data_IF_213070705549
#
_entry.id   IF_213070705549
#
_cell.length_a   1.000
_cell.length_b   1.000
_cell.length_c   1.000
_cell.angle_alpha   90.00
_cell.angle_beta   90.00
_cell.angle_gamma   90.00
#
_symmetry.space_group_name_H-M   'P 1'
#
loop_
_entity.id
_entity.type
_entity.pdbx_description
1 polymer ?
#
# COMPACT_ATOMS: atom_id res chain seq x y z
N UNK A 1 14.91 -18.89 -14.01
CA UNK A 1 14.37 -17.52 -13.62
C UNK A 1 14.17 -17.29 -12.42
N UNK A 2 14.88 -16.30 -11.81
CA UNK A 2 14.72 -15.71 -10.07
C UNK A 2 13.06 -15.63 -9.91
N UNK A 3 12.89 -15.96 -8.79
CA UNK A 3 11.79 -15.52 -8.49
C UNK A 3 11.64 -15.01 -7.61
N UNK A 4 11.36 -13.56 -7.92
CA UNK A 4 11.39 -11.92 -7.46
C UNK A 4 10.79 -12.46 -5.90
N UNK A 5 11.62 -11.87 -5.03
CA UNK A 5 11.14 -12.63 -4.26
C UNK A 5 9.36 -11.41 -3.64
N UNK A 6 8.59 -12.14 -3.19
CA UNK A 6 7.10 -11.58 -2.90
C UNK A 6 7.35 -10.85 -2.22
N UNK A 7 8.14 -9.46 -2.35
CA UNK A 7 7.71 -8.36 -1.69
C UNK A 7 6.67 -8.39 -0.58
N UNK A 8 6.31 -8.49 0.67
CA UNK A 8 5.41 -8.63 1.81
C UNK A 8 5.57 -7.26 2.55
N UNK A 9 5.02 -6.74 2.88
CA UNK A 9 4.62 -5.15 3.37
C UNK A 9 4.30 -5.67 4.72
N UNK A 10 5.24 -4.82 5.20
CA UNK A 10 5.46 -4.62 6.84
C UNK A 10 4.71 -3.23 7.26
N UNK A 11 4.82 -3.30 8.70
CA UNK A 11 4.22 -2.86 9.73
C UNK A 11 5.33 -1.13 9.79
N UNK A 12 5.16 -0.29 9.08
CA UNK A 12 6.30 0.59 9.50
C UNK A 12 7.19 1.39 7.96
N UNK A 13 6.51 0.50 6.72
CA UNK A 13 6.93 0.51 5.28
C UNK A 13 5.94 1.26 4.86
N UNK A 14 6.44 1.68 3.51
CA UNK A 14 6.03 2.44 2.60
C UNK A 14 5.71 1.37 1.34
N UNK A 15 4.35 1.46 1.35
CA UNK A 15 3.73 0.30 -0.17
C UNK A 15 2.75 1.72 -0.91
N UNK A 16 2.76 0.72 -1.97
CA UNK A 16 2.32 1.38 -3.30
C UNK A 16 1.05 0.56 -2.83
N UNK A 17 -0.52 1.21 -2.84
CA UNK A 17 -1.50 0.36 -3.09
C UNK A 17 -2.22 0.59 -4.61
N UNK A 18 -2.22 -0.68 -5.24
CA UNK A 18 -2.74 -0.69 -6.02
C UNK A 18 -4.16 -1.20 -6.42
N UNK A 19 -5.26 -0.35 -6.45
CA UNK A 19 -6.34 -0.61 -6.83
C UNK A 19 -7.78 -0.50 -8.56
N UNK A 20 -7.71 -1.29 -8.74
CA UNK A 20 -8.62 -1.06 -10.11
C UNK A 20 -10.16 -0.63 -9.91
N UNK A 21 -10.30 -0.65 -8.43
CA UNK A 21 -12.40 -1.06 -8.28
C UNK A 21 -12.40 0.59 -7.17
N UNK A 22 -11.47 1.01 -6.86
CA UNK A 22 -12.05 2.34 -5.86
C UNK A 22 -11.69 3.63 -6.44
N UNK A 23 -12.55 4.29 -6.55
CA UNK A 23 -12.22 6.17 -6.58
C UNK A 23 -11.00 6.27 -5.68
N UNK A 24 -10.92 6.24 -4.79
CA UNK A 24 -9.52 6.37 -3.91
C UNK A 24 -8.32 5.93 -4.55
N UNK A 25 -8.10 5.29 -5.34
CA UNK A 25 -7.58 5.05 -5.71
C UNK A 25 -6.70 4.27 -7.50
N UNK A 26 -7.76 4.88 -8.00
CA UNK A 26 -7.37 4.59 -9.85
C UNK A 26 -6.38 5.37 -10.45
N UNK A 27 -5.16 4.86 -10.22
CA UNK A 27 -3.68 5.21 -11.04
C UNK A 27 -3.08 4.91 -9.52
N UNK A 28 -3.04 4.08 -8.31
CA UNK A 28 -1.71 3.68 -7.54
C UNK A 28 -1.72 4.48 -6.83
N UNK A 29 -1.61 4.43 -5.87
CA UNK A 29 -1.51 5.62 -4.28
C UNK A 29 -0.33 4.79 -3.26
N UNK A 30 0.79 5.83 -3.02
CA UNK A 30 1.82 5.45 -1.77
C UNK A 30 1.07 5.81 -0.55
N UNK A 31 1.29 4.30 0.33
CA UNK A 31 0.25 4.59 1.41
C UNK A 31 1.75 4.26 2.50
N UNK A 32 1.36 4.34 3.50
CA UNK A 32 2.26 3.64 4.67
C UNK A 32 1.61 2.83 5.19
N UNK A 33 2.03 1.56 5.53
CA UNK A 33 1.96 0.37 6.00
C UNK A 33 1.50 0.81 7.44
N UNK A 34 0.77 0.71 8.05
CA UNK A 34 0.61 0.89 9.97
C UNK A 34 0.66 -0.17 10.93
N UNK A 35 -0.08 -1.03 10.29
CA UNK A 35 -0.13 -2.10 11.22
C UNK A 35 -0.96 -3.57 10.40
N UNK A 36 -0.32 -5.32 10.76
CA UNK A 36 -1.67 -6.19 10.08
C UNK A 36 -2.81 -5.98 10.69
N UNK A 37 -3.56 -6.49 9.77
CA UNK A 37 -5.14 -6.42 10.45
C UNK A 37 -5.68 -7.92 10.60
N UNK A 38 -6.30 -8.62 11.07
CA UNK A 38 -6.74 -9.70 10.88
C UNK A 38 -7.11 -10.37 9.57
N UNK A 39 -6.35 -11.34 8.90
CA UNK A 39 -7.05 -12.34 7.56
C UNK A 39 -6.32 -11.93 6.70
N UNK A 40 -5.11 -11.39 6.80
CA UNK A 40 -4.33 -10.73 5.42
C UNK A 40 -4.46 -9.60 4.79
N UNK A 41 -5.12 -8.76 5.52
CA UNK A 41 -5.46 -7.54 5.36
C UNK A 41 -4.52 -6.64 6.28
N UNK A 42 -4.09 -5.58 5.94
CA UNK A 42 -3.20 -4.29 6.37
C UNK A 42 -4.07 -2.93 6.23
N UNK A 43 -3.70 -2.68 7.80
CA UNK A 43 -3.89 -1.27 8.01
C UNK A 43 -3.15 -0.20 7.17
N UNK A 44 -3.18 1.04 6.62
CA UNK A 44 -2.45 1.65 5.84
C UNK A 44 -3.04 2.51 6.13
N UNK A 45 -2.25 3.94 6.13
CA UNK A 45 -2.59 5.14 5.58
C UNK A 45 -2.03 5.67 4.62
N UNK A 46 -2.90 6.35 3.96
CA UNK A 46 -3.13 7.79 2.79
C UNK A 46 -3.60 8.94 2.76
N UNK A 47 -2.47 9.60 2.02
CA UNK A 47 -2.36 11.16 2.20
C UNK A 47 -3.58 11.42 0.99
N UNK A 48 -4.64 12.12 1.85
CA UNK A 48 -5.51 12.64 0.83
C UNK A 48 -5.13 14.12 0.03
N UNK A 49 -5.15 14.49 -0.96
CA UNK A 49 -5.08 15.35 -1.93
C UNK A 49 -5.01 17.37 -1.05
N UNK A 50 -6.02 17.25 0.01
CA UNK A 50 -5.61 18.06 0.69
C UNK A 50 -5.05 18.08 2.30
N UNK A 51 -3.96 17.03 2.26
CA UNK A 51 -2.87 16.68 3.06
C UNK A 51 -3.30 15.91 4.51
N UNK A 52 -4.89 15.83 4.18
CA UNK A 52 -5.57 14.94 5.63
C UNK A 52 -4.86 13.55 5.36
N UNK A 53 -4.38 12.66 6.44
CA UNK A 53 -3.69 11.57 6.12
C UNK A 53 -5.43 10.44 6.32
N UNK A 54 -5.77 9.36 5.80
CA UNK A 54 -6.50 8.55 6.17
C UNK A 54 -6.66 7.46 6.29
N UNK A 55 -7.14 6.37 7.31
CA UNK A 55 -6.67 5.27 7.57
C UNK A 55 -7.49 4.16 7.06
N UNK A 56 -6.76 3.15 6.32
CA UNK A 56 -7.97 2.43 5.14
C UNK A 56 -7.41 1.06 5.36
N UNK A 57 -8.06 -0.12 5.72
CA UNK A 57 -8.06 -1.49 5.51
C UNK A 57 -7.77 -2.09 3.79
N UNK A 58 -7.04 -2.09 3.73
CA UNK A 58 -7.04 -2.92 2.17
C UNK A 58 -5.71 -4.40 2.30
N UNK A 59 -5.82 -5.23 1.25
CA UNK A 59 -5.41 -6.63 1.41
C UNK A 59 -4.24 -6.63 1.23
N UNK A 60 -3.09 -7.23 1.66
CA UNK A 60 -2.15 -7.24 1.30
C UNK A 60 -1.34 -7.08 0.17
N UNK A 61 -2.60 -8.22 -0.33
CA UNK A 61 -1.82 -8.46 -1.94
C UNK A 61 -2.19 -7.50 -3.30
N UNK A 62 -2.76 -6.36 -2.26
CA UNK A 62 -3.09 -5.46 -3.33
C UNK A 62 -2.02 -4.34 -3.08
N UNK A 63 -1.03 -4.80 -2.24
CA UNK A 63 0.42 -3.79 -2.28
C UNK A 63 1.34 -4.41 -2.82
N UNK A 64 2.12 -3.39 -3.51
CA UNK A 64 3.48 -3.61 -4.22
C UNK A 64 4.68 -2.95 -3.59
N UNK A 65 5.66 -3.51 -3.72
CA UNK A 65 7.12 -2.39 -3.46
C UNK A 65 6.53 -1.00 -4.26
N UNK A 66 7.63 -0.40 -2.98
CA UNK A 66 7.52 1.02 -3.51
C UNK A 66 8.03 1.21 -4.72
N UNK A 67 7.83 2.04 -5.75
CA UNK A 67 8.61 1.95 -7.01
C UNK A 67 10.12 2.90 -6.71
N UNK A 68 10.97 1.81 -6.92
CA UNK A 68 12.60 2.92 -6.48
C UNK A 68 12.47 3.67 -7.20
N UNK A 69 12.41 4.96 -6.39
CA UNK A 69 12.69 6.67 -6.72
C UNK A 69 13.73 6.40 -7.61
N UNK A 70 13.65 6.85 -8.31
CA UNK A 70 14.75 7.61 -9.77
C UNK A 70 15.53 8.60 -9.22
N UNK A 71 16.03 9.15 -7.92
CA UNK A 71 16.41 10.24 -7.39
C UNK A 71 16.85 9.93 -6.01
#
# INVERSE_FOLDING_TARGET
>A
MAKKAKWAARPGELAHYWCNSGKLARGGLNVRVVAEASGGYMIVEAARNDGSLVRITVKAASLTAPQPSLF
#
